data_IF_939702067388
#
_entry.id   IF_939702067388
#
_cell.length_a   1.000
_cell.length_b   1.000
_cell.length_c   1.000
_cell.angle_alpha   90.00
_cell.angle_beta   90.00
_cell.angle_gamma   90.00
#
_symmetry.space_group_name_H-M   'P 1'
#
loop_
_entity.id
_entity.type
_entity.pdbx_description
1 polymer ?
#
# COMPACT_ATOMS: atom_id res chain seq x y z
N UNK A 1 18.58 -5.90 3.98
CA UNK A 1 18.00 -6.70 5.12
C UNK A 1 17.55 -7.89 4.08
N UNK A 2 17.49 -9.29 4.76
CA UNK A 2 17.14 -10.38 4.38
C UNK A 2 15.45 -10.62 4.39
N UNK A 3 14.87 -11.57 3.88
CA UNK A 3 13.33 -11.74 3.76
C UNK A 3 13.27 -12.13 5.36
N UNK A 4 14.18 -13.20 6.34
CA UNK A 4 14.50 -13.81 7.26
C UNK A 4 14.60 -12.37 8.20
N UNK A 5 14.96 -11.72 7.87
CA UNK A 5 15.37 -10.22 9.01
C UNK A 5 14.33 -9.31 8.91
N UNK A 6 13.33 -9.61 7.74
CA UNK A 6 12.21 -8.54 8.29
C UNK A 6 10.72 -9.43 8.52
N UNK A 7 11.00 -10.48 8.56
CA UNK A 7 9.66 -11.12 9.25
C UNK A 7 9.02 -10.87 10.51
N UNK A 8 8.19 -10.71 10.11
CA UNK A 8 7.03 -10.36 11.47
C UNK A 8 6.41 -11.53 12.44
N UNK A 9 6.56 -12.75 11.30
CA UNK A 9 6.08 -13.90 11.97
C UNK A 9 6.40 -14.35 13.27
N UNK A 10 7.26 -14.19 14.27
CA UNK A 10 7.76 -14.16 15.41
C UNK A 10 7.14 -13.39 16.19
N UNK A 11 7.17 -11.66 16.09
CA UNK A 11 6.51 -11.03 16.58
C UNK A 11 4.68 -12.18 16.46
N UNK A 12 4.34 -12.07 15.72
CA UNK A 12 3.02 -12.53 15.52
C UNK A 12 2.80 -14.10 16.06
N UNK A 13 3.41 -15.17 16.37
CA UNK A 13 3.79 -16.01 17.17
C UNK A 13 3.74 -15.92 18.73
N UNK A 14 4.04 -14.44 19.36
CA UNK A 14 4.13 -14.39 20.70
C UNK A 14 2.96 -13.77 21.07
N UNK A 15 2.16 -12.68 20.25
CA UNK A 15 0.98 -12.10 20.59
C UNK A 15 -0.29 -12.85 19.59
N UNK A 16 -0.40 -13.88 18.93
CA UNK A 16 -1.86 -13.53 18.33
C UNK A 16 -1.21 -15.90 18.77
N UNK A 17 -0.89 -16.54 19.87
CA UNK A 17 -0.87 -17.63 20.10
C UNK A 17 -1.90 -18.71 19.98
N UNK A 18 -3.62 -17.74 20.07
CA UNK A 18 -4.82 -18.30 20.39
C UNK A 18 -5.28 -18.34 18.73
N UNK A 19 -4.47 -17.76 17.36
CA UNK A 19 -4.95 -17.46 16.57
C UNK A 19 -6.48 -17.10 16.24
N UNK A 20 -6.85 -16.10 16.48
CA UNK A 20 -8.15 -15.04 16.81
C UNK A 20 -8.57 -15.52 15.46
N UNK A 21 -9.70 -15.68 15.21
CA UNK A 21 -10.29 -15.85 13.86
C UNK A 21 -10.00 -16.84 12.52
N UNK A 22 -9.40 -17.59 13.42
CA UNK A 22 -8.76 -18.53 12.67
C UNK A 22 -9.93 -19.38 11.36
N UNK A 23 -10.84 -19.44 11.70
CA UNK A 23 -12.15 -20.35 10.94
C UNK A 23 -12.79 -19.24 10.24
N UNK A 24 -12.51 -18.02 10.44
CA UNK A 24 -13.26 -17.03 9.94
C UNK A 24 -12.27 -16.74 8.06
N UNK A 25 -11.08 -16.59 8.48
CA UNK A 25 -10.01 -15.92 7.61
C UNK A 25 -9.62 -17.60 6.73
N UNK A 26 -9.98 -18.74 7.33
CA UNK A 26 -9.68 -19.78 6.19
C UNK A 26 -10.65 -20.08 5.12
N UNK A 27 -11.56 -19.28 5.35
CA UNK A 27 -12.71 -19.26 3.93
C UNK A 27 -12.02 -18.07 2.89
N UNK A 28 -11.13 -17.28 3.10
CA UNK A 28 -10.56 -16.80 2.23
C UNK A 28 -9.32 -17.51 1.30
N UNK A 29 -9.06 -17.86 -0.06
CA UNK A 29 -7.86 -17.97 -0.71
C UNK A 29 -7.83 -16.72 -1.92
N UNK A 30 -6.57 -16.35 -1.72
CA UNK A 30 -6.27 -15.41 -2.90
C UNK A 30 -5.07 -15.68 -3.66
N UNK A 31 -5.35 -16.19 -4.98
CA UNK A 31 -4.15 -16.18 -5.85
C UNK A 31 -3.49 -14.95 -5.88
N UNK A 32 -2.11 -14.91 -5.89
CA UNK A 32 -1.32 -13.88 -5.89
C UNK A 32 0.07 -14.36 -6.49
N UNK A 33 0.08 -13.84 -7.75
CA UNK A 33 1.55 -13.98 -8.72
C UNK A 33 1.31 -15.39 -9.18
N UNK A 34 0.43 -16.24 -9.13
CA UNK A 34 0.49 -17.70 -9.55
C UNK A 34 0.82 -18.51 -7.91
N UNK A 35 0.30 -17.99 -7.02
CA UNK A 35 0.40 -18.65 -5.41
C UNK A 35 -0.38 -18.41 -4.90
N UNK A 36 -0.99 -19.69 -4.48
CA UNK A 36 -2.15 -19.82 -3.32
C UNK A 36 -1.44 -19.36 -2.56
N UNK A 37 -2.32 -18.07 -1.86
CA UNK A 37 -2.27 -17.18 -0.41
C UNK A 37 -3.81 -17.48 0.38
N UNK A 38 -3.58 -19.09 1.22
CA UNK A 38 -4.22 -19.30 1.68
C UNK A 38 -4.00 -19.81 3.17
N UNK A 39 -4.78 -19.82 4.43
CA UNK A 39 -4.22 -20.27 5.46
C UNK A 39 -3.61 -21.90 5.65
N UNK A 40 -4.21 -22.40 4.92
CA UNK A 40 -3.84 -24.20 4.33
C UNK A 40 -2.45 -24.19 3.40
N UNK A 41 -2.43 -23.11 2.73
CA UNK A 41 -1.56 -23.42 1.67
C UNK A 41 -0.27 -22.65 2.34
N UNK A 42 -0.36 -21.46 3.02
CA UNK A 42 0.92 -20.84 3.60
C UNK A 42 1.59 -20.93 5.01
N UNK A 43 0.17 -21.27 5.94
CA UNK A 43 0.03 -21.17 7.20
C UNK A 43 -0.57 -19.77 7.96
N UNK A 44 -1.52 -19.75 8.77
CA UNK A 44 -2.07 -18.51 9.64
C UNK A 44 -0.55 -16.84 9.81
N UNK A 45 -0.22 -17.55 10.55
CA UNK A 45 0.64 -16.36 10.24
C UNK A 45 1.66 -15.67 9.46
N UNK A 46 2.08 -16.73 8.44
CA UNK A 46 2.27 -16.16 6.61
C UNK A 46 0.79 -15.44 6.19
N UNK A 47 -0.17 -15.59 6.36
CA UNK A 47 -1.47 -15.24 5.74
C UNK A 47 -1.06 -14.25 6.58
N UNK A 48 -0.94 -13.77 7.76
CA UNK A 48 -1.35 -12.73 8.23
C UNK A 48 -0.75 -11.57 8.10
N UNK A 49 0.84 -12.23 8.26
CA UNK A 49 2.39 -11.13 7.52
C UNK A 49 2.01 -10.69 6.26
N UNK A 50 1.37 -11.51 5.32
CA UNK A 50 1.36 -10.69 3.86
C UNK A 50 0.03 -9.78 3.97
N UNK A 51 -1.13 -10.36 4.58
CA UNK A 51 -1.78 -8.61 4.43
C UNK A 51 -1.54 -7.44 5.08
N UNK A 52 -0.74 -7.58 6.13
CA UNK A 52 -0.13 -7.14 6.85
C UNK A 52 0.77 -6.01 6.58
N UNK A 53 1.33 -6.93 5.55
CA UNK A 53 2.85 -5.74 4.59
C UNK A 53 2.13 -5.29 3.69
N UNK A 54 1.43 -5.75 2.88
CA UNK A 54 0.53 -5.14 1.66
C UNK A 54 0.09 -4.36 2.07
N UNK A 55 -0.81 -4.43 3.17
CA UNK A 55 -1.92 -3.01 3.82
C UNK A 55 -0.31 -2.13 4.41
N UNK A 56 0.66 -2.26 4.75
CA UNK A 56 1.45 -1.14 5.13
C UNK A 56 1.96 -0.76 4.01
N UNK A 57 2.46 -1.05 3.00
CA UNK A 57 2.86 -0.98 1.99
C UNK A 57 1.63 0.10 1.14
N UNK A 58 0.90 -0.09 1.09
CA UNK A 58 -0.81 0.33 0.25
C UNK A 58 -0.69 1.73 1.39
N UNK A 59 -0.79 1.81 2.85
CA UNK A 59 -1.00 2.73 3.48
C UNK A 59 -0.17 4.06 3.29
N UNK A 60 1.65 3.10 3.11
CA UNK A 60 2.61 4.05 2.97
C UNK A 60 2.58 5.11 1.89
N UNK A 61 2.24 4.47 0.23
CA UNK A 61 2.02 4.77 -0.71
C UNK A 61 0.85 6.31 -0.60
N UNK A 62 0.08 5.65 -0.15
CA UNK A 62 -0.83 6.37 0.40
C UNK A 62 -0.72 8.12 1.46
N UNK A 63 0.16 7.75 1.94
CA UNK A 63 0.47 8.87 2.41
C UNK A 63 1.36 9.58 1.79
N UNK A 64 2.57 9.13 1.16
CA UNK A 64 3.39 9.51 -0.03
C UNK A 64 2.26 10.21 -0.57
N UNK A 65 1.50 9.96 -1.62
CA UNK A 65 0.54 10.43 -2.87
C UNK A 65 0.03 11.73 -2.37
N UNK A 66 -0.60 11.63 -1.10
CA UNK A 66 -0.81 12.63 -0.28
C UNK A 66 -0.24 13.84 -0.03
N UNK A 67 0.78 13.46 0.45
CA UNK A 67 1.70 14.72 0.61
C UNK A 67 2.54 15.43 -0.49
N UNK A 68 2.83 14.14 -1.34
CA UNK A 68 3.27 14.99 -2.10
C UNK A 68 2.49 15.92 -3.25
N UNK A 69 0.66 15.40 -3.42
CA UNK A 69 0.05 16.77 -3.96
C UNK A 69 -0.12 17.67 -3.29
N UNK A 70 -0.46 17.50 -1.59
CA UNK A 70 -0.27 18.79 -1.01
C UNK A 70 0.81 19.83 -0.71
N UNK A 71 1.77 18.77 -0.91
CA UNK A 71 3.21 19.84 -0.85
C UNK A 71 3.42 20.43 -2.41
N UNK A 72 3.10 20.03 -3.85
CA UNK A 72 3.10 20.95 -5.22
C UNK A 72 1.52 21.21 -5.40
N UNK A 73 0.60 21.13 -5.21
CA UNK A 73 -0.78 21.28 -5.51
C UNK A 73 -0.47 23.01 -5.95
N UNK A 74 -0.42 23.82 -5.01
CA UNK A 74 -0.08 25.37 -4.82
C UNK A 74 1.44 25.73 -5.36
N UNK A 75 1.41 24.65 -5.98
CA UNK A 75 3.13 25.44 -6.99
C UNK A 75 3.14 25.32 -7.91
N UNK A 76 1.66 24.81 -8.47
CA UNK A 76 1.06 24.40 -9.85
C UNK A 76 0.31 24.49 -10.67
N UNK A 77 0.21 25.23 -11.88
CA UNK A 77 -0.80 26.62 -12.22
C UNK A 77 -2.13 24.94 -12.48
N UNK A 78 -1.83 24.09 -12.57
CA UNK A 78 -2.80 23.19 -13.19
C UNK A 78 -2.73 22.13 -12.26
N UNK A 79 -3.57 22.04 -12.03
CA UNK A 79 -3.96 20.61 -10.63
C UNK A 79 -4.13 19.45 -10.80
N UNK A 80 -4.67 19.16 -12.46
CA UNK A 80 -4.99 18.08 -12.77
C UNK A 80 -3.77 17.22 -13.31
N UNK A 81 -2.51 18.47 -13.35
CA UNK A 81 -1.22 17.82 -13.77
C UNK A 81 -0.43 17.78 -12.59
N UNK A 82 -0.22 18.29 -11.28
CA UNK A 82 0.04 18.34 -9.98
C UNK A 82 -0.32 16.57 -10.13
N UNK A 83 -1.60 16.49 -9.69
CA UNK A 83 -2.07 14.72 -9.34
C UNK A 83 -1.32 14.05 -10.46
N UNK A 84 -1.34 14.23 -11.85
CA UNK A 84 -0.96 13.01 -12.69
C UNK A 84 0.89 12.69 -12.28
N UNK A 85 1.46 13.86 -12.47
CA UNK A 85 2.64 13.72 -11.98
C UNK A 85 3.65 13.16 -10.28
N UNK A 86 2.13 13.42 -9.07
CA UNK A 86 2.38 12.98 -8.20
C UNK A 86 2.75 11.33 -8.11
N UNK A 87 1.21 10.44 -8.79
CA UNK A 87 0.96 9.29 -9.37
C UNK A 87 2.00 8.35 -9.81
N UNK A 88 2.63 9.71 -10.86
CA UNK A 88 4.11 9.08 -12.05
C UNK A 88 5.16 8.57 -10.72
N UNK A 89 5.23 9.63 -10.23
CA UNK A 89 6.45 10.12 -9.58
C UNK A 89 6.37 9.16 -7.54
N UNK A 90 5.01 8.66 -7.28
CA UNK A 90 4.46 7.51 -6.65
C UNK A 90 4.80 6.03 -7.01
N UNK A 91 4.29 5.72 -8.44
CA UNK A 91 4.70 4.48 -8.73
C UNK A 91 6.65 4.49 -9.30
N UNK A 92 6.91 5.60 -9.85
CA UNK A 92 8.44 5.52 -10.02
C UNK A 92 9.35 5.23 -9.12
N UNK A 93 8.51 6.29 -7.66
CA UNK A 93 9.19 4.98 -6.14
C UNK A 93 8.88 3.87 -5.71
N UNK A 94 7.61 3.21 -5.99
CA UNK A 94 7.23 1.87 -6.16
C UNK A 94 7.83 0.63 -6.51
N UNK A 95 8.72 1.18 -8.04
CA UNK A 95 9.15 0.44 -8.89
C UNK A 95 11.16 0.80 -8.52
N UNK A 96 11.06 1.76 -7.74
CA UNK A 96 12.39 1.51 -7.04
C UNK A 96 12.39 0.86 -5.71
N UNK A 97 11.44 1.04 -4.95
CA UNK A 97 11.17 0.01 -3.81
C UNK A 97 11.34 -1.63 -4.26
N UNK A 98 10.87 -1.96 -5.14
CA UNK A 98 10.77 -3.42 -5.55
C UNK A 98 11.81 -3.78 -6.11
N UNK A 99 12.56 -2.82 -7.14
CA UNK A 99 14.18 -3.25 -7.33
C UNK A 99 14.82 -3.21 -6.08
N UNK A 100 15.07 -2.55 -5.55
CA UNK A 100 15.73 -2.26 -3.95
C UNK A 100 15.94 -3.42 -3.09
N UNK A 101 14.54 -4.19 -3.36
CA UNK A 101 13.97 -5.44 -2.75
C UNK A 101 14.73 -6.58 -3.53
N UNK A 102 14.55 -6.56 -4.80
CA UNK A 102 15.28 -7.64 -5.29
C UNK A 102 16.84 -7.68 -5.67
N UNK A 103 17.64 -6.67 -5.13
CA UNK A 103 18.71 -6.92 -4.85
C UNK A 103 19.07 -6.94 -3.83
N UNK A 104 18.42 -6.75 -2.63
CA UNK A 104 19.21 -7.03 -1.19
C UNK A 104 18.26 -8.23 -0.59
N UNK A 105 17.02 -8.80 -1.47
CA UNK A 105 16.42 -10.12 -0.72
C UNK A 105 16.25 -11.06 -2.04
N UNK A 106 16.29 -12.58 -1.42
CA UNK A 106 15.67 -13.23 -1.87
C UNK A 106 14.36 -13.68 -2.48
N UNK A 107 13.62 -12.21 -3.60
CA UNK A 107 12.82 -12.55 -3.88
C UNK A 107 12.60 -12.03 -5.17
N UNK A 108 11.89 -12.70 -6.18
CA UNK A 108 11.45 -11.93 -7.26
C UNK A 108 10.57 -10.39 -6.92
N UNK A 109 10.83 -9.23 -7.84
CA UNK A 109 10.09 -8.32 -7.85
C UNK A 109 8.88 -8.34 -8.51
N UNK A 110 7.79 -8.44 -7.49
CA UNK A 110 6.36 -8.29 -8.59
C UNK A 110 5.44 -7.07 -8.88
N UNK A 111 5.34 -7.13 -10.19
CA UNK A 111 4.62 -6.17 -10.70
C UNK A 111 3.21 -6.02 -9.65
N UNK A 112 2.72 -6.68 -9.56
CA UNK A 112 1.43 -6.67 -8.92
C UNK A 112 1.48 -6.15 -7.02
N UNK A 113 2.95 -5.40 -6.84
CA UNK A 113 3.35 -5.39 -5.80
C UNK A 113 3.37 -3.49 -6.30
N UNK A 114 4.62 -3.48 -7.02
CA UNK A 114 4.46 -1.80 -8.33
C UNK A 114 2.79 -1.08 -7.76
N UNK A 115 2.05 -2.06 -8.51
CA UNK A 115 0.12 -1.45 -8.86
C UNK A 115 -0.27 -1.52 -7.44
N UNK A 116 -0.13 -2.37 -6.69
CA UNK A 116 -1.22 -2.19 -5.52
C UNK A 116 -0.80 -0.93 -4.62
N UNK A 117 0.73 -0.63 -4.69
CA UNK A 117 1.08 0.86 -4.41
C UNK A 117 1.22 2.01 -4.82
N UNK A 118 1.18 1.64 -6.31
CA UNK A 118 0.63 2.98 -7.00
C UNK A 118 -1.01 3.36 -6.68
N UNK A 119 -1.84 1.91 -6.51
CA UNK A 119 -3.28 2.21 -6.25
C UNK A 119 -3.12 3.03 -4.97
N UNK A 120 -2.46 2.86 -3.52
CA UNK A 120 -2.14 3.76 -2.81
C UNK A 120 -2.26 5.17 -2.74
N UNK A 121 -1.41 4.89 -3.45
CA UNK A 121 -1.31 6.61 -3.90
C UNK A 121 -1.94 7.28 -4.29
N UNK A 122 -2.68 6.84 -5.91
CA UNK A 122 -3.97 7.21 -6.30
C UNK A 122 -4.64 7.57 -5.27
N UNK A 123 -5.32 6.82 -4.16
CA UNK A 123 -6.36 6.98 -3.32
C UNK A 123 -6.10 7.79 -2.47
N UNK A 124 -5.08 7.98 -2.09
CA UNK A 124 -4.33 9.81 -1.31
C UNK A 124 -4.54 10.51 -1.96
N UNK A 125 -4.05 10.38 -3.25
CA UNK A 125 -4.32 11.59 -4.21
C UNK A 125 -5.83 11.91 -4.07
N UNK A 126 -6.57 11.34 -4.40
CA UNK A 126 -8.14 11.48 -4.78
C UNK A 126 -9.07 11.88 -3.53
N UNK A 127 -8.49 11.40 -2.59
CA UNK A 127 -9.11 11.84 -1.42
C UNK A 127 -8.60 13.45 -0.59
N UNK A 128 -7.41 13.62 -1.26
CA UNK A 128 -7.28 15.30 -1.17
C UNK A 128 -7.86 15.89 -1.30
N UNK A 129 -7.99 15.78 -3.36
CA UNK A 129 -8.89 16.55 -4.36
C UNK A 129 -10.10 16.43 -3.51
N UNK A 130 -11.07 15.12 -3.39
CA UNK A 130 -12.37 15.24 -2.60
C UNK A 130 -12.35 15.91 -1.62
N UNK A 131 -11.42 16.26 -0.46
CA UNK A 131 -11.60 17.38 0.59
C UNK A 131 -11.46 18.12 0.51
N UNK A 132 -10.66 18.71 -0.60
CA UNK A 132 -10.52 20.40 -1.05
C UNK A 132 -11.47 20.93 -2.03
N UNK A 133 -12.13 19.69 -2.59
CA UNK A 133 -13.71 19.90 -3.13
C UNK A 133 -14.59 20.48 -2.34
N UNK A 134 -14.92 19.80 -1.02
CA UNK A 134 -15.80 19.76 -0.30
C UNK A 134 -15.48 21.00 0.54
N UNK A 135 -14.50 21.36 0.80
CA UNK A 135 -13.78 22.35 1.82
C UNK A 135 -14.10 24.02 0.67
N UNK A 136 -14.05 23.74 -0.28
CA UNK A 136 -14.61 24.89 -1.44
C UNK A 136 -15.67 24.92 -1.61
N UNK A 137 -16.52 24.22 -1.61
CA UNK A 137 -18.55 23.82 -1.79
C UNK A 137 -18.66 24.55 -0.42
N UNK A 138 -18.50 24.29 0.41
CA UNK A 138 -18.81 24.74 1.65
C UNK A 138 -18.82 26.34 1.72
N UNK A 139 -17.37 26.21 1.66
CA UNK A 139 -17.02 28.22 1.91
C UNK A 139 -17.53 28.88 0.90
N UNK A 140 -18.18 28.43 -0.39
CA UNK A 140 -18.70 29.44 -1.50
C UNK A 140 -20.47 29.27 -1.09
N UNK A 141 -20.98 28.72 0.17
CA UNK A 141 -22.13 29.20 0.35
C UNK A 141 -22.55 29.91 1.83
N UNK A 142 -21.33 30.36 2.10
CA UNK A 142 -21.12 31.25 3.42
C UNK A 142 -20.73 32.24 3.08
N UNK A 143 -20.30 32.71 2.05
CA UNK A 143 -20.11 33.99 1.50
C UNK A 143 -21.26 34.23 -0.03
#
# INVERSE_FOLDING_TARGET
MTYHQQTSVPFLEKYLTGKPFETFLERFSLDYSGSEISIQAVGYYKFLEFFIRKGAHFGTYFLLGSFLYLGIKDRMNVKWLAAFLCVLASLGYAATDEFHQMITGDRTPLFQDVMLDGTGALCGILLCILCEFIYLRVKRKEN
#
